data_IF_539883660493
#
_entry.id   IF_539883660493
#
_cell.length_a   1.000
_cell.length_b   1.000
_cell.length_c   1.000
_cell.angle_alpha   90.00
_cell.angle_beta   90.00
_cell.angle_gamma   90.00
#
_symmetry.space_group_name_H-M   'P 1'
#
loop_
_entity.id
_entity.type
_entity.pdbx_description
1 polymer ?
#
# COMPACT_ATOMS: atom_id res chain seq x y z
N UNK A 1 -18.63 4.32 15.20
CA UNK A 1 -18.49 5.22 14.77
C UNK A 1 -16.70 5.17 14.24
N UNK A 2 -16.86 5.73 13.39
CA UNK A 2 -15.50 5.48 12.52
C UNK A 2 -14.01 6.60 13.65
N UNK A 3 -13.00 5.63 13.01
CA UNK A 3 -11.86 5.87 14.10
C UNK A 3 -11.40 6.86 12.60
N UNK A 4 -10.79 8.16 13.61
CA UNK A 4 -10.04 9.74 12.95
C UNK A 4 -9.18 8.51 12.47
N UNK A 5 -8.41 8.63 11.28
CA UNK A 5 -6.91 8.48 10.86
C UNK A 5 -6.00 9.53 11.10
N UNK A 6 -4.98 9.09 11.36
CA UNK A 6 -3.75 10.07 11.80
C UNK A 6 -2.61 10.06 10.71
N UNK A 7 -1.46 11.06 10.30
CA UNK A 7 -0.35 10.69 9.70
C UNK A 7 0.62 9.95 10.64
N UNK A 8 0.14 9.70 12.06
CA UNK A 8 1.04 8.74 12.87
C UNK A 8 0.55 7.45 12.90
N UNK A 9 -0.20 7.08 12.23
CA UNK A 9 -0.90 5.86 12.37
C UNK A 9 -0.05 5.29 11.51
N UNK A 10 0.31 3.45 11.67
CA UNK A 10 1.19 3.13 10.76
C UNK A 10 0.38 2.79 9.37
N UNK A 11 1.58 2.42 8.42
CA UNK A 11 0.92 2.47 6.87
C UNK A 11 -0.08 1.21 6.74
N UNK A 12 0.50 -0.09 7.30
CA UNK A 12 -0.08 -1.12 7.41
C UNK A 12 -1.50 -1.15 8.04
N UNK A 13 -1.59 -0.53 9.30
CA UNK A 13 -2.77 -0.28 10.02
C UNK A 13 -4.05 0.70 9.24
N UNK A 14 -3.12 1.55 8.53
CA UNK A 14 -3.90 2.32 7.48
C UNK A 14 -4.94 1.50 7.06
N UNK A 15 -3.66 0.89 5.94
CA UNK A 15 -4.13 -0.35 5.48
C UNK A 15 -5.84 -0.93 5.14
N UNK A 16 -5.02 -1.73 6.80
CA UNK A 16 -6.34 -2.52 7.03
C UNK A 16 -7.25 -1.76 6.73
N UNK A 17 -7.65 -1.09 7.53
CA UNK A 17 -9.01 0.43 7.76
C UNK A 17 -9.37 0.11 6.60
N UNK A 18 -9.02 0.80 5.66
CA UNK A 18 -9.15 1.64 4.04
C UNK A 18 -9.82 -0.08 3.32
N UNK A 19 -8.94 -1.16 3.77
CA UNK A 19 -9.66 -2.13 2.70
C UNK A 19 -10.66 -2.66 3.84
N UNK A 20 -11.08 -2.68 5.19
CA UNK A 20 -12.57 -2.88 5.65
C UNK A 20 -13.42 -1.61 5.35
N UNK A 21 -13.39 -0.71 4.99
CA UNK A 21 -13.79 0.55 5.15
C UNK A 21 -14.42 0.58 3.58
N UNK A 22 -13.52 0.71 2.72
CA UNK A 22 -14.18 0.30 1.14
C UNK A 22 -14.35 -0.42 0.28
N UNK A 23 -13.32 -1.83 0.79
CA UNK A 23 -13.19 -3.00 -0.08
C UNK A 23 -14.06 -3.89 0.34
N UNK A 24 -14.25 -4.33 1.44
CA UNK A 24 -15.07 -5.41 2.28
C UNK A 24 -16.70 -5.02 2.22
N UNK A 25 -17.07 -6.15 1.50
CA UNK A 25 -18.43 -6.08 0.93
C UNK A 25 -18.89 -5.52 -0.40
N UNK A 26 -18.14 -4.77 -0.85
CA UNK A 26 -17.72 -4.00 -2.25
C UNK A 26 -17.37 -5.00 -3.50
N UNK A 27 -16.20 -6.09 -2.86
CA UNK A 27 -15.54 -6.46 -4.01
C UNK A 27 -15.71 -7.75 -3.72
N UNK A 28 -15.83 -9.18 -4.79
CA UNK A 28 -15.97 -10.20 -5.04
C UNK A 28 -14.56 -10.78 -3.49
N UNK A 29 -15.36 -11.76 -3.08
CA UNK A 29 -14.23 -12.21 -1.86
C UNK A 29 -12.77 -12.88 -2.48
N UNK A 30 -12.83 -13.36 -4.06
CA UNK A 30 -11.26 -13.39 -4.42
C UNK A 30 -10.94 -12.43 -4.38
N UNK A 31 -10.96 -11.34 -5.00
CA UNK A 31 -10.79 -9.85 -5.11
C UNK A 31 -9.92 -9.43 -3.36
N UNK A 32 -10.99 -9.54 -2.44
CA UNK A 32 -11.03 -9.16 -1.16
C UNK A 32 -9.53 -9.67 -0.41
N UNK A 33 -9.17 -10.80 -0.95
CA UNK A 33 -8.63 -11.98 -0.57
C UNK A 33 -7.22 -11.70 -0.90
N UNK A 34 -7.06 -10.79 -2.53
CA UNK A 34 -5.72 -10.42 -2.66
C UNK A 34 -5.31 -9.15 -2.01
N UNK A 35 -6.21 -7.98 -1.68
CA UNK A 35 -6.32 -7.15 -0.56
C UNK A 35 -5.96 -7.43 0.87
N UNK A 36 -6.18 -8.58 1.36
CA UNK A 36 -5.56 -9.38 2.06
C UNK A 36 -4.13 -9.71 2.38
N UNK A 37 -4.01 -10.10 1.55
CA UNK A 37 -2.55 -10.71 1.20
C UNK A 37 -1.79 -9.76 1.10
N UNK A 38 -2.55 -8.40 0.49
CA UNK A 38 -1.34 -7.11 0.21
C UNK A 38 -1.01 -6.60 1.51
N UNK A 39 -2.28 -6.73 2.39
CA UNK A 39 -1.45 -6.22 3.83
C UNK A 39 -0.74 -7.00 4.55
N UNK A 40 -1.59 -8.56 4.58
CA UNK A 40 0.20 -9.42 5.02
C UNK A 40 1.19 -9.18 4.82
N UNK A 41 1.72 -8.69 3.21
CA UNK A 41 3.13 -8.39 2.33
C UNK A 41 3.82 -7.59 3.01
N UNK A 42 2.42 -6.07 3.64
CA UNK A 42 2.91 -4.86 3.47
C UNK A 42 3.34 -4.94 5.28
N UNK A 43 2.95 -5.94 6.19
CA UNK A 43 3.08 -5.90 7.25
C UNK A 43 4.52 -6.62 7.86
N UNK A 44 4.60 -7.53 6.44
CA UNK A 44 5.95 -7.99 6.55
C UNK A 44 6.88 -7.22 6.17
N UNK A 45 7.16 -6.45 5.13
CA UNK A 45 7.79 -5.69 4.64
C UNK A 45 8.28 -4.13 5.47
N UNK A 46 7.38 -3.58 5.88
CA UNK A 46 7.43 -2.52 6.60
C UNK A 46 6.17 -2.00 7.70
N UNK A 47 6.62 -3.06 8.88
CA UNK A 47 5.83 -3.30 10.04
C UNK A 47 5.69 -1.52 10.71
N UNK A 48 6.78 -0.74 11.12
CA UNK A 48 6.82 0.32 11.60
C UNK A 48 6.47 1.51 10.71
N UNK A 49 6.34 1.19 9.75
CA UNK A 49 5.96 2.34 8.90
C UNK A 49 5.07 3.41 9.23
N UNK A 50 4.93 4.74 9.17
CA UNK A 50 4.09 5.48 9.66
C UNK A 50 3.77 6.50 8.55
N UNK A 51 2.12 6.73 8.09
CA UNK A 51 2.01 7.40 7.08
C UNK A 51 2.49 8.28 6.69
N UNK A 52 3.34 9.03 8.00
CA UNK A 52 3.77 10.59 7.91
C UNK A 52 5.38 10.08 7.03
N UNK A 53 6.29 8.66 7.14
CA UNK A 53 7.78 8.43 7.14
C UNK A 53 7.19 7.99 5.34
N UNK A 54 5.70 7.96 5.12
CA UNK A 54 6.06 7.21 3.36
C UNK A 54 6.27 7.90 2.81
N UNK A 55 7.30 8.07 2.29
CA UNK A 55 7.88 8.49 0.47
C UNK A 55 8.19 7.80 -0.59
N UNK A 56 8.50 8.47 -1.64
CA UNK A 56 8.81 7.84 -2.04
C UNK A 56 9.88 7.25 -2.11
N UNK A 57 11.27 7.42 -1.69
CA UNK A 57 12.12 6.27 -1.41
C UNK A 57 11.82 5.06 -0.76
N UNK A 58 10.94 5.32 0.59
CA UNK A 58 10.21 4.51 1.03
C UNK A 58 9.55 3.32 0.51
N UNK A 59 8.62 3.89 -0.47
CA UNK A 59 7.71 3.29 -0.85
C UNK A 59 8.47 1.88 -1.85
N UNK A 60 9.68 3.32 -2.82
CA UNK A 60 10.50 1.67 -3.47
C UNK A 60 11.27 1.07 -3.24
N UNK A 61 11.69 1.14 -1.96
CA UNK A 61 12.12 0.16 -1.23
C UNK A 61 11.59 -1.13 -1.16
N UNK A 62 9.86 -1.26 -0.41
CA UNK A 62 8.60 -1.83 -0.32
C UNK A 62 8.02 -2.57 -1.48
N UNK A 63 8.53 -1.41 -2.69
CA UNK A 63 8.18 -2.39 -4.09
C UNK A 63 9.38 -3.22 -4.80
N UNK A 64 11.15 -2.89 -4.38
CA UNK A 64 11.77 -3.28 -4.20
C UNK A 64 12.05 -4.65 -3.82
N UNK A 65 11.66 -4.73 -2.35
CA UNK A 65 11.64 -5.76 -1.31
C UNK A 65 10.60 -7.07 -1.65
N UNK A 66 9.60 -6.56 -2.13
CA UNK A 66 8.23 -7.65 -2.86
C UNK A 66 8.75 -8.39 -4.32
N UNK A 67 9.90 -7.52 -4.78
CA UNK A 67 10.06 -7.79 -6.17
C UNK A 67 11.26 -8.78 -6.39
N UNK A 68 12.18 -9.04 -4.84
CA UNK A 68 12.99 -9.96 -4.80
C UNK A 68 12.58 -11.38 -4.91
N UNK A 69 11.23 -11.47 -4.44
CA UNK A 69 10.32 -12.64 -4.09
C UNK A 69 9.35 -12.91 -5.08
N UNK A 70 9.03 -12.25 -5.76
CA UNK A 70 7.92 -11.94 -6.89
C UNK A 70 8.13 -11.82 -7.94
N UNK A 71 7.42 -12.63 -9.37
CA UNK A 71 7.45 -12.30 -10.47
C UNK A 71 6.99 -10.13 -10.79
N UNK A 72 7.45 -10.10 -11.89
CA UNK A 72 6.91 -8.45 -12.30
C UNK A 72 5.63 -8.28 -12.67
N UNK A 73 5.03 -8.92 -12.83
CA UNK A 73 3.14 -8.85 -12.96
C UNK A 73 2.78 -9.42 -11.45
N UNK A 74 3.34 -9.76 -10.92
CA UNK A 74 2.52 -10.15 -9.39
C UNK A 74 3.36 -8.99 -8.08
N UNK A 75 4.76 -8.52 -8.89
CA UNK A 75 4.88 -7.03 -7.98
C UNK A 75 4.05 -5.75 -8.49
N UNK A 76 3.36 -5.71 -9.95
CA UNK A 76 2.81 -4.99 -10.45
C UNK A 76 1.68 -4.75 -9.25
N UNK A 77 0.67 -5.98 -9.61
CA UNK A 77 -0.43 -6.19 -8.61
C UNK A 77 -0.23 -5.89 -7.48
N UNK A 78 0.79 -6.29 -6.73
CA UNK A 78 0.90 -5.51 -5.11
C UNK A 78 0.64 -4.06 -5.24
N UNK A 79 1.48 -3.08 -5.97
CA UNK A 79 1.48 -1.94 -6.69
C UNK A 79 0.23 -1.38 -6.29
N UNK A 80 -0.19 -2.12 -7.52
CA UNK A 80 -1.83 -1.18 -7.76
C UNK A 80 -2.61 -1.93 -6.29
N UNK A 81 -2.63 -2.37 -5.47
CA UNK A 81 -3.53 -3.12 -4.75
C UNK A 81 -2.98 -1.64 -3.92
N UNK A 82 -2.47 -1.76 -3.52
CA UNK A 82 -1.57 -0.38 -2.32
C UNK A 82 -1.93 0.62 -2.96
N UNK A 83 -1.54 0.97 -4.32
CA UNK A 83 -1.59 2.62 -4.89
C UNK A 83 -3.59 3.38 -4.20
N UNK A 84 -4.28 2.77 -4.76
CA UNK A 84 -5.91 3.23 -4.31
C UNK A 84 -5.61 3.77 -2.87
N UNK A 85 -5.28 3.08 -1.89
CA UNK A 85 -5.00 3.61 -0.64
C UNK A 85 -4.30 4.63 -0.42
N UNK A 86 -3.25 4.74 -0.80
CA UNK A 86 -2.25 5.72 -1.05
C UNK A 86 -2.58 6.91 -1.16
N UNK A 87 -3.69 6.85 -2.50
CA UNK A 87 -3.80 8.03 -3.14
C UNK A 87 -4.94 8.60 -2.05
N UNK A 88 -5.89 8.10 -1.75
CA UNK A 88 -6.90 8.33 -0.98
C UNK A 88 -6.21 8.81 0.72
N UNK A 89 -4.64 8.36 1.07
CA UNK A 89 -4.57 9.38 2.09
C UNK A 89 -4.04 10.40 1.88
N UNK A 90 -3.53 10.54 0.46
CA UNK A 90 -3.14 11.83 -0.03
C UNK A 90 -4.25 12.66 0.22
N UNK A 91 -5.13 12.23 -0.71
CA UNK A 91 -6.67 13.31 -0.86
C UNK A 91 -6.67 13.55 0.65
N UNK A 92 -6.72 13.05 1.85
CA UNK A 92 -7.45 13.14 3.05
C UNK A 92 -6.29 14.18 3.72
N UNK A 93 -5.06 14.49 3.56
CA UNK A 93 -3.86 14.75 4.03
C UNK A 93 -3.07 14.30 4.86
N UNK A 94 -3.24 12.88 5.04
CA UNK A 94 -2.24 11.98 5.89
C UNK A 94 -1.16 11.82 5.20
N UNK A 95 -1.16 12.30 3.71
CA UNK A 95 0.50 11.60 2.78
C UNK A 95 0.52 12.87 2.37
N UNK A 96 1.67 13.90 2.87
CA UNK A 96 1.94 15.27 1.94
C UNK A 96 1.94 15.52 0.59
N UNK A 97 2.35 14.23 -0.28
CA UNK A 97 2.59 13.75 -1.49
C UNK A 97 2.72 12.77 -2.09
N UNK A 98 2.05 12.19 -3.41
CA UNK A 98 2.12 10.79 -3.47
C UNK A 98 3.61 10.01 -3.66
N UNK A 99 3.57 8.96 -3.34
CA UNK A 99 4.88 8.66 -3.10
C UNK A 99 4.65 7.40 -4.23
N UNK A 100 3.72 7.03 -4.86
CA UNK A 100 3.59 5.88 -6.21
C UNK A 100 4.22 6.13 -7.16
N UNK A 101 4.14 8.08 -7.41
CA UNK A 101 4.19 8.47 -8.61
C UNK A 101 5.08 8.68 -9.70
N UNK A 102 6.20 8.07 -8.85
CA UNK A 102 7.81 7.65 -9.78
C UNK A 102 8.03 6.30 -9.79
N UNK A 103 7.60 5.56 -8.88
CA UNK A 103 7.76 4.04 -8.86
C UNK A 103 8.07 3.56 -9.85
N UNK A 104 9.20 3.31 -9.51
CA UNK A 104 9.85 2.19 -11.03
C UNK A 104 9.90 0.28 -11.17
N UNK A 105 9.57 -0.29 -11.73
CA UNK A 105 9.80 -1.30 -11.52
C UNK A 105 11.03 -1.88 -12.01
N UNK A 106 11.87 -2.26 -10.64
CA UNK A 106 13.36 -3.19 -10.34
C UNK A 106 13.54 -3.92 -12.28
N UNK A 107 12.65 -4.70 -12.32
CA UNK A 107 13.30 -5.48 -13.51
C UNK A 107 12.90 -5.01 -14.72
N UNK A 108 12.27 -3.82 -14.57
CA UNK A 108 12.12 -3.30 -16.20
C UNK A 108 13.37 -2.44 -16.34
N UNK A 109 13.79 -3.07 -17.51
CA UNK A 109 15.28 -2.33 -17.72
C UNK A 109 15.24 -1.35 -18.53
N UNK A 110 15.26 0.06 -18.67
CA UNK A 110 15.54 0.96 -19.44
C UNK A 110 16.73 1.20 -20.48
#
# INVERSE_FOLDING_TARGET
MSKKQSSNDLFCDFYAEWVKIYKEGAVRAITLSKYNMAHSWLCRLAPDLKLCELDRIRYQEIINAYAEQHERQTTMDFHHLLKGAILDAVDEGLIERDPTRKTIDRKSVV
#
